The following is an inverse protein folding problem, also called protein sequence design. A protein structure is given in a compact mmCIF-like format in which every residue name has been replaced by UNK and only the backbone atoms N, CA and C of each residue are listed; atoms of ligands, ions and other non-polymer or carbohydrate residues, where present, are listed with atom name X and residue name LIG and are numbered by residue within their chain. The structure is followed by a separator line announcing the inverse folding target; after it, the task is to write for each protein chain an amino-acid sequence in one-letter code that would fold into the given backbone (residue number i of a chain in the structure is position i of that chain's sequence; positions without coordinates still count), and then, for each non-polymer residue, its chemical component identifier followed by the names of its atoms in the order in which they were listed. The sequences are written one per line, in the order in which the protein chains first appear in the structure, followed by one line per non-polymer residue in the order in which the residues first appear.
data_IF_834373843050
#
_entry.id   IF_834373843050
#
_cell.length_a   1.000
_cell.length_b   1.000
_cell.length_c   1.000
_cell.angle_alpha   90.00
_cell.angle_beta   90.00
_cell.angle_gamma   90.00
#
_symmetry.space_group_name_H-M   'P 1'
#
loop_
_entity.id
_entity.type
_entity.pdbx_description
1 polymer ?
#
# COMPACT_ATOMS: atom_id res chain seq x y z
N UNK A 1 -30.67 5.95 -19.29
CA UNK A 1 -29.50 5.45 -18.93
C UNK A 1 -29.42 4.21 -19.45
N UNK A 2 -29.31 3.15 -20.34
CA UNK A 2 -29.14 1.95 -21.27
C UNK A 2 -28.60 0.96 -19.82
N UNK A 3 -29.40 0.13 -19.18
CA UNK A 3 -28.88 -0.99 -18.31
C UNK A 3 -27.74 -1.49 -19.18
N UNK A 4 -26.04 -1.05 -18.75
CA UNK A 4 -25.21 -1.74 -18.80
C UNK A 4 -25.15 -3.14 -18.00
N UNK A 5 -25.04 -3.95 -19.07
CA UNK A 5 -25.20 -5.65 -18.92
C UNK A 5 -24.28 -6.21 -17.61
N UNK A 6 -23.41 -5.71 -17.83
CA UNK A 6 -21.86 -5.79 -17.10
C UNK A 6 -21.18 -4.09 -16.30
N UNK A 7 -21.12 -4.34 -15.08
CA UNK A 7 -20.61 -2.97 -14.36
C UNK A 7 -19.21 -3.40 -14.33
N UNK A 8 -18.16 -2.78 -14.19
CA UNK A 8 -16.47 -2.68 -14.50
C UNK A 8 -16.33 -1.99 -13.56
N UNK A 9 -15.16 -2.60 -12.73
CA UNK A 9 -14.38 -1.71 -11.69
C UNK A 9 -12.86 -2.22 -11.90
N UNK A 10 -11.81 -1.44 -11.27
CA UNK A 10 -10.72 -2.35 -11.00
C UNK A 10 -10.16 -2.19 -9.48
N UNK A 11 -9.21 -3.62 -9.68
CA UNK A 11 -8.68 -4.22 -8.39
C UNK A 11 -7.11 -4.45 -8.20
N UNK A 12 -6.32 -3.81 -7.12
CA UNK A 12 -5.22 -3.48 -6.78
C UNK A 12 -4.64 -2.12 -7.02
N UNK A 13 -3.13 -1.97 -6.65
CA UNK A 13 -2.77 -0.86 -6.96
C UNK A 13 -2.19 -0.43 -8.07
N UNK A 14 -2.02 1.02 -8.81
CA UNK A 14 -1.72 1.46 -9.35
C UNK A 14 -0.24 1.84 -9.04
N UNK A 15 0.33 2.24 -10.01
CA UNK A 15 1.69 3.01 -9.95
C UNK A 15 2.14 4.24 -9.25
N UNK A 16 2.64 4.28 -8.01
CA UNK A 16 2.60 5.64 -7.66
C UNK A 16 3.29 6.58 -8.51
N UNK A 17 3.07 7.74 -8.48
CA UNK A 17 3.57 9.10 -8.86
C UNK A 17 5.44 9.60 -8.21
N UNK A 18 6.30 9.84 -8.92
CA UNK A 18 7.70 9.69 -8.30
C UNK A 18 7.03 11.47 -7.17
N UNK A 19 6.13 12.15 -7.47
CA UNK A 19 6.16 12.79 -5.97
C UNK A 19 5.45 12.66 -5.29
N UNK A 20 4.98 11.71 -4.83
CA UNK A 20 4.69 10.55 -3.53
C UNK A 20 6.06 10.16 -2.53
N UNK A 21 5.14 10.30 -1.06
CA UNK A 21 6.48 10.32 -0.19
C UNK A 21 6.66 8.83 0.08
N UNK A 22 6.02 7.94 -0.79
CA UNK A 22 5.97 6.13 -1.05
C UNK A 22 6.42 5.84 -1.86
N UNK A 23 7.23 4.93 -1.55
CA UNK A 23 7.32 4.38 -2.99
C UNK A 23 7.05 3.17 -3.17
N UNK A 24 6.57 2.22 -4.36
CA UNK A 24 5.67 1.14 -4.81
C UNK A 24 6.56 -0.32 -4.17
N UNK A 25 5.48 -0.88 -4.39
CA UNK A 25 6.60 -2.21 -3.49
C UNK A 25 7.00 -2.85 -4.80
N UNK A 26 6.71 -3.08 -5.86
CA UNK A 26 7.19 -3.33 -7.63
C UNK A 26 7.72 -2.28 -8.31
N UNK A 27 8.77 -1.63 -7.65
CA UNK A 27 9.45 -0.36 -8.54
C UNK A 27 10.36 -1.50 -9.21
N UNK A 28 10.18 -2.21 -10.12
CA UNK A 28 11.49 -3.06 -11.30
C UNK A 28 12.74 -2.26 -11.56
N UNK A 29 12.08 -1.14 -11.41
CA UNK A 29 13.90 0.47 -12.36
C UNK A 29 14.72 -0.15 -11.11
N UNK A 30 14.70 -0.37 -9.70
CA UNK A 30 15.44 -1.23 -9.02
C UNK A 30 16.10 -2.01 -9.11
N UNK A 31 17.52 -2.77 -9.63
CA UNK A 31 17.91 -3.93 -10.15
C UNK A 31 18.44 -4.92 -8.56
N UNK A 32 17.19 -5.34 -7.35
CA UNK A 32 17.60 -5.39 -6.41
C UNK A 32 17.03 -7.03 -6.54
N UNK A 33 16.09 -7.23 -7.52
CA UNK A 33 15.94 -8.97 -7.56
C UNK A 33 14.82 -9.08 -7.65
N UNK A 34 13.89 -8.07 -7.21
CA UNK A 34 11.93 -8.33 -7.22
C UNK A 34 11.29 -7.66 -6.08
N UNK A 35 11.19 -8.11 -5.07
CA UNK A 35 10.90 -7.31 -3.51
C UNK A 35 10.95 -6.84 -3.34
N UNK A 36 11.47 -5.48 -2.68
CA UNK A 36 11.78 -4.89 -1.53
C UNK A 36 10.89 -4.61 -0.92
N UNK A 37 10.20 -5.83 -0.21
CA UNK A 37 9.23 -6.06 1.23
C UNK A 37 10.28 -4.79 2.20
N UNK A 38 11.89 -5.47 3.00
CA UNK A 38 12.19 -4.91 3.88
C UNK A 38 12.14 -3.63 3.95
N UNK A 39 12.97 -2.72 2.47
CA UNK A 39 13.46 -1.69 2.13
C UNK A 39 12.04 -0.89 2.82
N UNK A 40 10.93 -1.17 1.93
CA UNK A 40 9.96 -0.46 1.52
C UNK A 40 8.86 0.05 3.01
N UNK A 41 9.03 -1.32 3.54
CA UNK A 41 8.72 -1.43 5.03
C UNK A 41 8.79 -0.48 5.90
N UNK A 42 10.73 -0.56 5.93
CA UNK A 42 11.25 0.62 6.77
C UNK A 42 11.21 1.73 6.18
N UNK A 43 10.93 2.28 5.02
CA UNK A 43 11.25 3.77 4.58
C UNK A 43 9.30 4.37 5.03
N UNK A 44 8.31 3.08 5.13
CA UNK A 44 7.18 3.55 5.22
C UNK A 44 6.96 3.56 6.28
N UNK A 45 7.72 3.30 7.67
CA UNK A 45 7.55 3.16 9.00
C UNK A 45 8.34 4.78 9.53
N UNK A 46 9.35 5.00 8.83
CA UNK A 46 9.93 6.47 9.10
C UNK A 46 9.20 7.02 8.42
N UNK A 47 8.66 7.42 7.20
CA UNK A 47 7.47 7.98 6.89
C UNK A 47 6.91 8.50 7.93
N UNK A 48 6.19 7.52 8.36
CA UNK A 48 4.53 8.04 9.43
C UNK A 48 5.06 8.11 10.66
N UNK A 49 6.61 8.65 11.17
CA UNK A 49 7.31 9.07 12.13
C UNK A 49 7.37 10.02 12.05
N UNK A 50 7.44 11.00 11.03
CA UNK A 50 7.60 11.81 10.04
C UNK A 50 6.54 12.98 9.20
N UNK A 51 5.72 11.76 9.13
CA UNK A 51 4.33 12.16 8.58
C UNK A 51 3.75 13.86 8.96
N UNK A 52 3.68 14.92 7.81
CA UNK A 52 3.25 16.24 7.96
C UNK A 52 1.49 15.96 7.62
N UNK A 53 0.92 17.63 7.87
CA UNK A 53 -0.46 17.36 7.38
C UNK A 53 -0.48 18.01 5.79
N UNK A 54 0.63 19.01 5.49
CA UNK A 54 1.21 19.11 4.05
C UNK A 54 1.43 17.99 2.95
N UNK A 55 1.66 16.32 3.17
CA UNK A 55 1.72 15.07 2.78
C UNK A 55 0.24 15.02 1.80
N UNK A 56 -0.73 15.54 3.17
CA UNK A 56 -1.93 14.96 2.29
C UNK A 56 -2.39 15.29 1.23
N UNK A 57 -2.17 16.57 0.79
CA UNK A 57 -2.62 16.78 -0.55
C UNK A 57 -1.76 16.43 -1.37
N UNK A 58 -0.54 15.35 -1.51
CA UNK A 58 -0.26 14.97 -2.49
C UNK A 58 -0.95 13.56 -3.21
N UNK A 59 -1.24 13.19 -1.24
CA UNK A 59 -2.32 11.79 -2.41
C UNK A 59 -3.34 12.19 -2.57
N UNK A 60 -4.41 13.25 -2.55
CA UNK A 60 -5.36 13.21 -2.75
C UNK A 60 -5.20 13.74 -4.36
N UNK A 61 -4.41 14.40 -4.51
CA UNK A 61 -3.69 14.64 -5.73
C UNK A 61 -3.36 13.19 -6.80
N UNK A 62 -3.11 11.97 -6.11
CA UNK A 62 -2.45 11.25 -6.99
C UNK A 62 -3.88 10.53 -7.13
N UNK A 63 -4.85 10.04 -6.08
CA UNK A 63 -5.93 9.47 -5.74
C UNK A 63 -6.78 10.19 -6.82
N UNK A 64 -6.84 11.36 -7.48
CA UNK A 64 -7.33 12.08 -8.27
C UNK A 64 -7.56 11.84 -9.87
N UNK A 65 -5.87 11.94 -10.00
CA UNK A 65 -4.66 11.58 -10.88
C UNK A 65 -6.03 9.81 -11.33
N UNK A 66 -5.55 8.85 -10.48
CA UNK A 66 -5.62 7.34 -10.71
C UNK A 66 -7.27 7.63 -10.85
N UNK A 67 -8.47 8.03 -10.03
CA UNK A 67 -9.84 8.25 -10.62
C UNK A 67 -10.24 8.72 -11.88
N UNK A 68 -9.16 9.60 -12.75
CA UNK A 68 -9.56 10.18 -14.09
C UNK A 68 -9.33 9.32 -14.88
N UNK A 69 -8.17 8.76 -15.05
CA UNK A 69 -7.59 8.01 -15.60
C UNK A 69 -8.53 6.54 -15.64
N UNK A 70 -8.98 6.23 -14.50
CA UNK A 70 -9.83 5.43 -14.66
C UNK A 70 -11.15 5.35 -15.72
N UNK A 71 -11.48 6.56 -14.89
CA UNK A 71 -12.85 7.18 -15.94
C UNK A 71 -12.59 7.28 -17.23
N UNK A 72 -11.67 8.26 -17.81
CA UNK A 72 -10.88 8.44 -19.01
C UNK A 72 -11.66 6.75 -19.60
N UNK A 73 -10.79 5.69 -19.34
CA UNK A 73 -10.70 4.61 -19.73
C UNK A 73 -12.10 3.44 -19.55
N UNK A 74 -13.33 4.60 -19.25
CA UNK A 74 -14.44 3.70 -19.23
C UNK A 74 -14.74 2.56 -18.20
N UNK A 75 -14.08 3.06 -16.79
CA UNK A 75 -14.53 2.22 -15.79
C UNK A 75 -15.64 3.03 -14.85
N UNK A 76 -16.50 2.18 -14.90
CA UNK A 76 -17.68 2.38 -13.76
C UNK A 76 -17.02 2.63 -12.54
N UNK A 77 -17.13 1.86 -11.99
CA UNK A 77 -16.51 2.20 -10.49
C UNK A 77 -14.80 2.20 -10.73
N UNK A 78 -14.56 3.45 -10.48
CA UNK A 78 -13.47 3.71 -10.06
C UNK A 78 -13.11 3.24 -8.85
N UNK A 79 -11.88 3.03 -8.06
CA UNK A 79 -10.87 2.73 -6.93
C UNK A 79 -10.05 3.86 -6.78
N UNK A 80 -9.61 4.50 -5.42
CA UNK A 80 -8.37 5.24 -5.56
C UNK A 80 -6.87 5.01 -5.64
N UNK A 81 -6.69 3.89 -6.24
CA UNK A 81 -5.85 3.11 -6.86
C UNK A 81 -4.73 2.39 -5.79
N UNK A 82 -5.21 2.29 -4.40
CA UNK A 82 -4.46 1.82 -3.60
C UNK A 82 -2.80 2.86 -2.86
N UNK A 83 -3.29 4.68 -3.77
CA UNK A 83 -1.76 5.04 -3.35
C UNK A 83 -1.09 5.69 -2.32
N UNK A 84 -1.72 5.26 -0.79
CA UNK A 84 -1.93 5.12 0.39
C UNK A 84 -1.00 4.48 0.93
N UNK A 85 -1.17 3.08 0.55
CA UNK A 85 -0.46 1.90 0.55
C UNK A 85 1.06 1.79 0.30
N UNK A 86 1.71 1.31 1.11
CA UNK A 86 3.04 0.50 1.09
C UNK A 86 3.01 -1.10 0.44
N UNK A 87 1.90 -1.43 1.06
CA UNK A 87 1.54 -3.19 0.57
C UNK A 87 0.32 -3.21 1.28
N UNK A 88 -0.36 -4.05 0.85
CA UNK A 88 -1.76 -4.62 1.14
C UNK A 88 -2.17 -5.07 2.20
N UNK A 89 -0.85 -5.88 2.96
CA UNK A 89 -1.22 -6.67 4.08
C UNK A 89 -0.95 -5.52 5.11
N UNK A 90 0.66 -5.07 4.99
CA UNK A 90 1.09 -4.22 6.38
C UNK A 90 0.63 -2.98 6.63
N UNK A 91 -0.05 -2.68 5.39
CA UNK A 91 -0.78 -0.79 5.30
C UNK A 91 -1.46 -1.47 6.69
N UNK A 92 -2.70 -2.16 6.58
CA UNK A 92 -4.12 -2.65 7.26
C UNK A 92 -3.61 -3.43 8.84
N UNK A 93 -2.27 -3.90 8.71
CA UNK A 93 -1.73 -4.54 10.34
C UNK A 93 -0.99 -3.26 10.80
N UNK A 94 -0.16 -2.38 10.28
CA UNK A 94 0.20 -0.77 11.25
C UNK A 94 -1.33 -0.37 12.39
N UNK A 95 -2.60 -0.83 12.08
CA UNK A 95 -3.34 -0.40 12.39
C UNK A 95 -3.81 -1.39 13.58
N UNK A 96 -3.22 -2.58 14.03
CA UNK A 96 -3.66 -3.31 14.91
C UNK A 96 -2.45 -3.58 15.78
N UNK A 97 -2.59 -3.84 17.15
CA UNK A 97 -1.74 -4.14 18.14
C UNK A 97 -1.41 -5.48 17.88
N UNK A 98 -0.11 -5.52 18.46
CA UNK A 98 0.77 -6.98 18.15
C UNK A 98 1.90 -7.05 17.07
N UNK A 99 1.89 -6.21 16.15
CA UNK A 99 2.76 -6.19 15.04
C UNK A 99 3.86 -5.61 15.06
N UNK A 100 5.40 -6.15 15.09
CA UNK A 100 6.61 -5.31 15.26
C UNK A 100 6.72 -5.02 13.70
N UNK A 101 6.95 -3.63 13.22
CA UNK A 101 7.85 -3.29 11.93
C UNK A 101 9.10 -2.77 12.27
N UNK A 102 9.34 -2.83 13.42
CA UNK A 102 10.81 -2.49 13.61
C UNK A 102 11.63 -3.42 13.87
N UNK A 103 11.68 -4.83 14.41
CA UNK A 103 12.38 -5.76 14.13
C UNK A 103 11.82 -6.62 13.25
N UNK A 104 12.32 -6.49 12.09
CA UNK A 104 11.69 -7.21 11.22
C UNK A 104 12.27 -8.89 11.52
N UNK A 105 11.57 -10.35 10.68
CA UNK A 105 11.71 -11.55 10.73
C UNK A 105 12.05 -12.08 9.33
N UNK A 106 13.65 -12.65 9.22
CA UNK A 106 14.11 -12.95 8.36
C UNK A 106 12.19 -14.47 7.93
N UNK A 107 12.61 -14.44 6.70
CA UNK A 107 11.46 -15.62 5.87
C UNK A 107 12.28 -16.00 4.79
N UNK A 108 12.14 -17.50 4.11
CA UNK A 108 12.04 -18.00 3.18
C UNK A 108 10.83 -18.30 2.69
N UNK A 109 9.97 -17.50 1.19
CA UNK A 109 9.40 -17.66 0.89
C UNK A 109 8.82 -18.12 -0.47
N UNK A 110 7.40 -19.27 -0.41
CA UNK A 110 7.67 -19.57 -1.79
C UNK A 110 8.56 -20.98 -2.34
N UNK A 111 8.66 -21.75 -1.15
CA UNK A 111 9.75 -22.97 -1.24
C UNK A 111 10.84 -22.30 -1.58
N UNK A 112 11.39 -21.52 -0.99
CA UNK A 112 13.05 -20.93 -1.44
C UNK A 112 13.04 -20.19 -2.48
N UNK A 113 12.00 -19.41 -3.16
CA UNK A 113 12.08 -18.47 -5.05
C UNK A 113 12.37 -17.63 -3.78
N UNK A 114 12.41 -17.11 -3.32
CA UNK A 114 12.82 -15.11 -2.42
C UNK A 114 12.87 -15.61 -0.33
N UNK A 115 13.72 -14.71 -0.52
CA UNK A 115 13.92 -14.70 0.87
C UNK A 115 14.13 -13.15 1.63
N UNK A 116 13.23 -12.59 2.38
CA UNK A 116 13.04 -11.26 2.84
C UNK A 116 12.91 -11.29 4.24
N UNK A 117 13.25 -9.77 5.08
CA UNK A 117 12.70 -9.56 6.31
C UNK A 117 11.10 -8.89 6.34
N UNK A 118 10.77 -9.64 7.23
CA UNK A 118 9.09 -8.95 7.50
C UNK A 118 8.54 -9.08 8.56
N UNK A 119 7.81 -7.96 8.96
CA UNK A 119 7.17 -7.69 10.35
C UNK A 119 6.35 -8.94 10.83
N UNK A 120 6.72 -8.99 11.96
CA UNK A 120 6.20 -10.33 12.81
C UNK A 120 5.59 -10.02 14.09
N UNK A 121 4.09 -10.93 14.43
CA UNK A 121 3.68 -11.13 15.44
C UNK A 121 4.14 -11.34 16.64
N UNK A 122 4.33 -10.11 18.04
CA UNK A 122 5.24 -10.59 18.55
C UNK A 122 4.38 -10.44 20.01
N UNK A 123 2.83 -9.65 20.29
CA UNK A 123 1.90 -9.66 20.84
C UNK A 123 0.39 -10.42 21.01
N UNK A 124 -0.28 -10.13 21.74
CA UNK A 124 -1.49 -10.47 21.21
C UNK A 124 -2.29 -9.48 20.26
N UNK A 125 -2.70 -9.77 18.95
CA UNK A 125 -3.56 -9.21 18.70
C UNK A 125 -4.66 -8.25 18.83
N UNK A 126 -4.77 -6.87 18.82
CA UNK A 126 -5.98 -6.01 19.43
C UNK A 126 -5.87 -5.52 18.44
N UNK A 127 -7.35 -5.03 18.20
CA UNK A 127 -7.23 -3.41 17.47
C UNK A 127 -7.95 -2.19 18.35
N UNK A 128 -6.75 -1.42 17.86
CA UNK A 128 -6.25 0.06 18.76
C UNK A 128 -7.72 1.29 18.12
N UNK A 129 -8.92 0.59 18.18
CA UNK A 129 -9.86 1.56 18.26
C UNK A 129 -10.15 2.65 16.71
N UNK A 130 -9.09 2.48 15.73
CA UNK A 130 -9.04 2.95 14.80
C UNK A 130 -9.96 2.32 13.63
N UNK A 131 -10.91 2.83 12.89
CA UNK A 131 -11.76 2.34 12.02
C UNK A 131 -11.12 2.10 10.87
N UNK A 132 -11.44 0.70 10.35
CA UNK A 132 -10.81 0.28 8.90
C UNK A 132 -11.64 0.99 8.05
N UNK A 133 -12.69 1.38 8.23
CA UNK A 133 -13.70 2.15 7.60
C UNK A 133 -12.93 3.86 7.02
N UNK A 134 -12.28 4.11 7.58
CA UNK A 134 -11.20 5.71 7.54
C UNK A 134 -10.16 5.28 6.68
N UNK A 135 -9.93 4.34 6.14
CA UNK A 135 -8.69 3.80 5.11
C UNK A 135 -8.73 4.24 3.71
#
# INVERSE_FOLDING_TARGET
MANKPLTTTVIGSFPKPSYLPIEDWFDGARNDGGMNTERVTKEFTQYIEKKSDSDEHLFVRAAKEVINLQIDAGIDIPTDGEVRRENYIHYHCRYLEGFDFKNLEHRVLRDGAYETNLPAVRNKIKHNGLSLIHI
#
